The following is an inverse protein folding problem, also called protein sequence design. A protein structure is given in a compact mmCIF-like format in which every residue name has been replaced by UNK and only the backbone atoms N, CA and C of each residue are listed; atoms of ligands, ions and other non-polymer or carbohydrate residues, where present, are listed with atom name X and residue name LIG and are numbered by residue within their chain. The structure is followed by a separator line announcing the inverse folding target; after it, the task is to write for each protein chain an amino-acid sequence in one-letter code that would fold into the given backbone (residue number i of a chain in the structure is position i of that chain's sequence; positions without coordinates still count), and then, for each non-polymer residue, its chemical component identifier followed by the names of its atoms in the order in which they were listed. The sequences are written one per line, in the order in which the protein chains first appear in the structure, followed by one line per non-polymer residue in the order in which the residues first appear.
data_IF_925548440551
#
_entry.id   IF_925548440551
#
_cell.length_a   1.000
_cell.length_b   1.000
_cell.length_c   1.000
_cell.angle_alpha   90.00
_cell.angle_beta   90.00
_cell.angle_gamma   90.00
#
_symmetry.space_group_name_H-M   'P 1'
#
loop_
_entity.id
_entity.type
_entity.pdbx_description
1 polymer ?
#
# COMPACT_ATOMS: atom_id res chain seq x y z
N UNK A 1 26.66 10.65 15.82
CA UNK A 1 26.66 9.44 15.96
C UNK A 1 24.81 8.58 15.45
N UNK A 2 24.23 9.04 14.31
CA UNK A 2 23.18 8.42 14.20
C UNK A 2 22.67 6.71 14.45
N UNK A 3 22.63 6.58 15.45
CA UNK A 3 22.00 5.17 15.55
C UNK A 3 20.25 5.08 15.10
N UNK A 4 20.24 5.89 14.04
CA UNK A 4 18.83 5.64 13.82
C UNK A 4 18.30 3.91 13.60
N UNK A 5 17.66 3.38 14.63
CA UNK A 5 17.22 1.90 14.40
C UNK A 5 16.13 2.18 13.60
N UNK A 6 16.51 1.11 12.58
CA UNK A 6 15.28 1.00 11.64
C UNK A 6 14.27 0.32 12.52
N UNK A 7 12.53 0.71 12.15
CA UNK A 7 11.22 0.40 12.95
C UNK A 7 11.30 -0.06 12.13
N UNK A 8 10.65 -1.83 12.80
CA UNK A 8 10.23 -2.42 11.83
C UNK A 8 8.28 -2.27 11.74
N UNK A 9 7.64 -2.11 10.53
CA UNK A 9 6.29 -2.33 10.76
C UNK A 9 5.41 -3.06 9.75
N UNK A 10 4.30 -3.36 10.67
CA UNK A 10 3.81 -4.49 9.58
C UNK A 10 2.67 -4.31 9.15
N UNK A 11 2.42 -4.70 8.12
CA UNK A 11 1.10 -4.01 6.74
C UNK A 11 0.17 -4.98 6.37
N UNK A 12 -1.30 -5.12 6.50
CA UNK A 12 -1.65 -5.79 5.62
C UNK A 12 -2.42 -4.84 4.21
N UNK A 13 -2.67 -5.17 3.17
CA UNK A 13 -2.47 -4.37 2.22
C UNK A 13 -3.69 -5.21 1.48
N UNK A 14 -4.59 -4.47 1.01
CA UNK A 14 -6.28 -4.99 0.34
C UNK A 14 -5.96 -4.41 -0.97
N UNK A 15 -5.95 -5.14 -1.62
CA UNK A 15 -5.96 -5.19 -3.36
C UNK A 15 -7.74 -5.37 -3.56
N UNK A 16 -8.29 -4.50 -4.17
CA UNK A 16 -9.50 -4.75 -4.72
C UNK A 16 -9.51 -4.21 -6.14
N UNK A 17 -9.77 -5.40 -6.39
CA UNK A 17 -8.97 -4.76 -8.73
C UNK A 17 -10.91 -5.36 -9.37
N UNK A 18 -10.72 -4.59 -10.42
CA UNK A 18 -12.18 -4.44 -11.13
C UNK A 18 -12.35 -4.03 -12.44
N UNK A 19 -12.10 -5.07 -13.58
CA UNK A 19 -11.95 -4.48 -14.83
C UNK A 19 -10.68 -3.74 -15.48
N UNK A 20 -9.75 -4.05 -14.84
CA UNK A 20 -7.99 -3.48 -15.15
C UNK A 20 -8.29 -2.11 -13.92
N UNK A 21 -8.91 -1.97 -12.91
CA UNK A 21 -8.92 -0.70 -12.10
C UNK A 21 -8.64 -1.01 -11.25
N UNK A 22 -8.04 -0.37 -9.99
CA UNK A 22 -7.59 -0.52 -8.43
C UNK A 22 -7.99 0.61 -7.84
N UNK A 23 -8.70 0.10 -6.53
CA UNK A 23 -8.92 0.91 -5.70
C UNK A 23 -8.08 1.51 -4.71
N UNK A 24 -8.26 2.72 -4.94
CA UNK A 24 -6.98 3.15 -3.90
C UNK A 24 -7.54 4.36 -3.31
N UNK A 25 -7.62 5.14 -2.04
CA UNK A 25 -7.59 6.02 -1.36
C UNK A 25 -6.82 6.88 -0.74
N UNK A 26 -7.46 7.81 -0.45
CA UNK A 26 -6.21 9.12 -0.13
C UNK A 26 -5.72 8.83 1.82
N UNK A 27 -4.58 8.68 1.51
CA UNK A 27 -4.14 8.57 2.69
C UNK A 27 -3.96 9.67 4.00
N UNK A 28 -5.07 9.48 4.72
CA UNK A 28 -5.31 10.41 6.02
C UNK A 28 -4.93 10.12 6.85
N UNK A 29 -4.28 8.91 7.18
CA UNK A 29 -4.26 8.02 8.32
C UNK A 29 -3.01 8.32 8.78
N UNK A 30 -2.39 7.66 7.81
CA UNK A 30 -0.66 7.38 8.45
C UNK A 30 0.09 8.18 7.85
N UNK A 31 1.10 8.78 8.93
CA UNK A 31 2.36 9.96 8.65
C UNK A 31 2.79 9.74 7.49
N UNK A 32 3.49 8.73 7.15
CA UNK A 32 3.92 9.02 5.60
C UNK A 32 3.39 8.88 4.53
N UNK A 33 3.51 9.33 3.45
CA UNK A 33 3.02 9.57 2.18
C UNK A 33 0.97 10.41 2.64
N UNK A 34 1.21 11.08 3.20
CA UNK A 34 0.08 11.98 3.58
C UNK A 34 -0.09 12.32 2.40
N UNK A 35 -1.53 12.50 2.09
CA UNK A 35 -2.89 12.93 1.12
C UNK A 35 -2.34 12.19 -0.03
N UNK A 36 -1.28 11.12 -0.31
CA UNK A 36 -1.00 10.60 -1.68
C UNK A 36 -2.25 9.47 -1.54
N UNK A 37 -2.32 8.69 -2.93
CA UNK A 37 -3.30 7.71 -3.05
C UNK A 37 -2.35 6.38 -2.71
N UNK A 38 -2.90 5.64 -2.09
CA UNK A 38 -2.20 4.46 -1.64
C UNK A 38 -3.27 3.36 -1.57
N UNK A 39 -3.02 1.75 -1.77
CA UNK A 39 -3.62 1.10 -1.81
C UNK A 39 -4.22 0.70 0.32
N UNK A 40 -5.33 0.61 -0.08
CA UNK A 40 -6.19 0.66 1.42
C UNK A 40 -4.91 -0.42 2.68
N UNK A 41 -4.55 -0.05 3.61
CA UNK A 41 -3.96 -0.62 4.35
C UNK A 41 -3.84 -1.11 5.67
N UNK A 42 -4.00 -1.67 6.87
CA UNK A 42 -4.05 -1.41 8.14
C UNK A 42 -2.67 -1.76 8.84
N UNK A 43 -2.34 -1.32 9.74
CA UNK A 43 -1.08 -1.47 10.32
C UNK A 43 -1.22 -2.82 11.30
N UNK A 44 -0.36 -3.51 11.67
CA UNK A 44 -0.58 -4.72 12.44
C UNK A 44 0.83 -4.54 13.50
N UNK A 45 0.12 -4.92 15.23
CA UNK A 45 1.07 -4.56 16.11
C UNK A 45 2.00 -5.60 16.37
N UNK A 46 3.10 -5.81 15.72
CA UNK A 46 3.79 -7.06 15.66
C UNK A 46 3.56 -8.45 15.55
N UNK A 47 3.06 -8.56 14.70
CA UNK A 47 1.85 -10.12 14.53
C UNK A 47 3.20 -11.15 14.40
N UNK A 48 3.15 -12.79 15.29
CA UNK A 48 3.40 -13.39 14.97
C UNK A 48 3.58 -14.52 13.83
N UNK A 49 4.40 -14.91 13.08
CA UNK A 49 4.64 -15.66 11.75
C UNK A 49 4.30 -14.62 10.29
N UNK A 50 4.21 -13.43 10.62
CA UNK A 50 3.61 -12.50 9.26
C UNK A 50 4.85 -13.00 8.02
N UNK A 51 4.27 -13.50 7.44
CA UNK A 51 4.73 -13.65 5.86
C UNK A 51 4.07 -12.75 4.84
N UNK A 52 5.55 -11.28 4.82
CA UNK A 52 5.05 -10.34 3.84
C UNK A 52 5.17 -10.99 2.18
N UNK A 53 4.59 -10.37 1.72
CA UNK A 53 4.95 -10.53 0.43
C UNK A 53 6.22 -9.59 -0.70
N UNK A 54 5.86 -8.55 0.64
CA UNK A 54 6.59 -7.24 -0.02
C UNK A 54 7.34 -6.84 0.87
N UNK A 55 8.65 -5.99 0.74
CA UNK A 55 8.97 -5.40 2.26
C UNK A 55 9.95 -4.17 1.26
N UNK A 56 9.65 -2.73 1.85
CA UNK A 56 9.94 -1.42 1.26
C UNK A 56 10.74 -0.61 2.46
N UNK A 57 11.67 -0.33 2.63
CA UNK A 57 12.40 0.79 3.15
C UNK A 57 12.39 2.24 3.12
N UNK A 58 11.40 3.16 4.08
CA UNK A 58 11.09 4.53 3.51
C UNK A 58 11.94 4.92 5.08
N UNK A 59 12.58 6.01 4.48
CA UNK A 59 13.48 6.56 5.76
C UNK A 59 13.42 5.58 6.91
N UNK A 60 13.34 5.27 8.37
CA UNK A 60 14.20 4.41 8.81
C UNK A 60 12.78 3.32 9.44
N UNK A 61 12.14 3.44 8.12
CA UNK A 61 11.29 2.35 8.55
C UNK A 61 11.04 1.51 7.55
N UNK A 62 11.01 0.05 8.12
CA UNK A 62 11.06 -1.33 7.36
C UNK A 62 9.30 -1.49 7.21
N UNK A 63 8.88 -1.31 5.76
CA UNK A 63 7.77 -1.82 5.58
C UNK A 63 7.68 -3.04 5.23
N UNK A 64 6.47 -4.43 6.11
CA UNK A 64 6.58 -5.41 5.66
C UNK A 64 5.12 -5.73 5.50
N UNK A 65 4.49 -5.73 4.48
CA UNK A 65 3.60 -5.90 3.39
C UNK A 65 3.00 -7.05 3.11
N UNK A 66 2.24 -7.95 3.78
CA UNK A 66 1.12 -8.76 3.36
C UNK A 66 0.47 -8.36 2.48
N UNK A 67 0.01 -9.18 1.46
CA UNK A 67 -1.08 -8.55 0.12
C UNK A 67 -2.27 -9.51 0.00
N UNK A 68 -3.25 -8.83 0.53
CA UNK A 68 -4.41 -9.60 0.12
C UNK A 68 -5.39 -9.28 -1.13
N UNK A 69 -6.17 -10.09 -1.73
CA UNK A 69 -7.08 -9.74 -2.84
C UNK A 69 -8.47 -9.82 -1.97
N UNK A 70 -9.25 -8.90 -2.71
CA UNK A 70 -10.31 -8.85 -1.71
C UNK A 70 -11.62 -8.43 -2.80
N UNK A 71 -12.64 -8.98 -2.89
CA UNK A 71 -13.82 -8.85 -3.34
C UNK A 71 -15.17 -7.72 -3.64
N UNK A 72 -14.53 -6.66 -2.12
CA UNK A 72 -15.28 -6.75 -1.74
C UNK A 72 -16.35 -5.21 -2.09
N UNK A 73 -17.19 -4.98 -2.15
CA UNK A 73 -17.94 -3.80 -2.92
C UNK A 73 -18.15 -2.59 -2.02
N UNK A 74 -17.48 -2.57 -1.27
CA UNK A 74 -18.01 -1.92 0.23
C UNK A 74 -17.05 -0.38 -0.09
N UNK A 75 -17.86 0.87 -0.44
CA UNK A 75 -17.57 2.02 -0.51
C UNK A 75 -16.95 2.38 0.37
N UNK A 76 -15.22 2.45 0.09
CA UNK A 76 -14.68 3.22 1.11
C UNK A 76 -14.29 4.48 1.31
N UNK A 77 -14.05 5.26 2.15
CA UNK A 77 -14.05 7.02 2.26
C UNK A 77 -12.83 7.13 1.60
N UNK A 78 -13.26 8.25 0.64
CA UNK A 78 -12.41 8.93 -0.31
C UNK A 78 -11.35 7.90 -1.35
N UNK A 79 -12.36 6.78 -1.71
CA UNK A 79 -11.52 5.87 -2.87
C UNK A 79 -12.03 6.34 -4.60
N UNK A 80 -11.24 6.16 -4.62
CA UNK A 80 -10.96 5.79 -6.22
C UNK A 80 -10.50 4.86 -6.61
N UNK A 81 -11.11 4.63 -8.45
CA UNK A 81 -10.84 3.69 -9.35
C UNK A 81 -9.77 3.81 -9.99
N UNK A 82 -8.85 3.53 -10.15
CA UNK A 82 -7.41 3.95 -11.11
C UNK A 82 -7.18 3.13 -12.38
N UNK A 83 -7.13 3.20 -13.65
CA UNK A 83 -6.95 2.04 -14.36
C UNK A 83 -5.45 2.33 -13.93
N UNK A 84 -4.91 1.38 -14.51
CA UNK A 84 -3.59 0.93 -14.90
C UNK A 84 -2.55 1.33 -15.85
N UNK A 85 -3.49 2.10 -16.95
CA UNK A 85 -2.98 2.96 -18.11
C UNK A 85 -3.23 4.00 -17.10
N UNK A 86 -3.54 4.73 -16.78
CA UNK A 86 -3.59 5.93 -16.34
C UNK A 86 -3.08 6.23 -14.91
N UNK A 87 -2.13 5.55 -14.42
CA UNK A 87 -1.38 5.55 -13.30
C UNK A 87 -0.57 6.94 -13.74
N UNK A 88 0.19 6.59 -14.64
CA UNK A 88 0.83 8.23 -14.91
C UNK A 88 0.25 10.05 -14.96
N UNK A 89 -1.17 9.63 -15.17
CA UNK A 89 -2.08 10.76 -14.88
C UNK A 89 -2.30 11.20 -13.34
N UNK A 90 -1.93 10.42 -12.56
CA UNK A 90 -1.87 10.67 -11.40
C UNK A 90 -0.86 10.25 -10.16
N UNK A 91 -0.86 11.93 -9.25
CA UNK A 91 -0.26 11.89 -8.52
C UNK A 91 0.37 10.64 -7.56
N UNK A 92 0.73 9.73 -7.78
CA UNK A 92 0.66 8.64 -7.22
C UNK A 92 2.65 8.60 -6.71
N UNK A 93 2.20 7.72 -5.64
CA UNK A 93 3.87 7.60 -4.84
C UNK A 93 4.59 6.38 -5.31
N UNK A 94 6.04 6.31 -5.09
CA UNK A 94 6.41 5.03 -5.85
C UNK A 94 6.02 3.80 -5.43
N UNK A 95 6.21 4.39 -4.41
CA UNK A 95 5.07 2.96 -3.45
C UNK A 95 3.85 2.23 -3.94
N UNK A 96 3.09 3.24 -4.42
CA UNK A 96 1.62 2.62 -4.78
C UNK A 96 2.06 2.18 -6.64
N UNK A 97 3.77 2.71 -7.07
CA UNK A 97 3.46 1.95 -8.57
C UNK A 97 4.52 1.16 -8.26
N UNK A 98 5.56 0.74 -6.95
CA UNK A 98 5.85 -0.34 -7.24
C UNK A 98 5.18 -1.60 -6.32
N UNK A 99 3.89 -1.32 -5.78
CA UNK A 99 2.95 -2.15 -5.47
C UNK A 99 2.38 -2.78 -6.94
N UNK A 100 1.56 -2.16 -7.74
CA UNK A 100 1.10 -2.08 -8.91
C UNK A 100 1.95 -2.71 -9.90
N UNK A 101 3.30 -2.44 -10.04
CA UNK A 101 4.13 -3.55 -10.48
C UNK A 101 4.57 -4.69 -10.66
N UNK A 102 4.29 -5.26 -8.60
CA UNK A 102 4.40 -6.72 -8.21
C UNK A 102 3.58 -7.15 -8.19
N UNK A 103 1.82 -6.45 -8.50
CA UNK A 103 0.74 -7.21 -8.58
C UNK A 103 0.89 -7.41 -10.18
N UNK A 104 1.29 -6.53 -11.39
CA UNK A 104 1.36 -7.21 -12.07
C UNK A 104 2.37 -8.18 -12.93
N UNK A 105 3.06 -8.49 -11.85
CA UNK A 105 3.97 -9.92 -12.69
C UNK A 105 3.44 -11.21 -11.81
N UNK A 106 2.84 -11.41 -11.26
CA UNK A 106 2.34 -12.42 -9.98
C UNK A 106 0.81 -12.70 -10.90
#
# INVERSE_FOLDING_TARGET
KNNKKNIDKYFILKVYKKDKKYLLIKNTKFNFLKNFRIFPMTELSKPKNFNENLSFKMSNMNMNIKIMHSKSNKKLPSSLWVNQKKFNNHMLPTFTKKIVKYLEKN
#
